data_IF_581346817178
#
_entry.id   IF_581346817178
#
_cell.length_a   1.000
_cell.length_b   1.000
_cell.length_c   1.000
_cell.angle_alpha   90.00
_cell.angle_beta   90.00
_cell.angle_gamma   90.00
#
_symmetry.space_group_name_H-M   'P 1'
#
loop_
_entity.id
_entity.type
_entity.pdbx_description
1 polymer ?
#
# COMPACT_ATOMS: atom_id res chain seq x y z
N UNK A 1 10.08 16.24 -5.65
CA UNK A 1 9.20 17.44 -5.97
C UNK A 1 7.92 17.42 -5.55
N UNK A 2 7.03 16.51 -5.39
CA UNK A 2 5.16 16.32 -5.67
C UNK A 2 5.27 16.63 -3.89
N UNK A 3 6.13 15.55 -2.90
CA UNK A 3 6.24 15.60 -1.24
C UNK A 3 6.31 17.38 -1.66
N UNK A 4 7.31 17.61 -1.59
CA UNK A 4 8.18 18.67 -1.01
C UNK A 4 6.81 20.09 -1.70
N UNK A 5 6.20 19.68 -2.59
CA UNK A 5 5.20 20.64 -2.74
C UNK A 5 3.69 20.67 -2.53
N UNK A 6 3.76 19.23 -1.89
CA UNK A 6 2.16 19.60 -1.06
C UNK A 6 2.58 19.79 0.38
N UNK A 7 3.78 19.57 0.76
CA UNK A 7 3.96 19.98 2.43
C UNK A 7 4.46 21.54 2.01
N UNK A 8 4.37 22.36 1.03
CA UNK A 8 4.78 23.45 0.90
C UNK A 8 3.23 24.59 0.55
N UNK A 9 2.30 23.73 0.40
CA UNK A 9 1.20 23.95 0.53
C UNK A 9 0.15 24.28 2.07
N UNK A 10 1.18 23.72 2.78
CA UNK A 10 0.52 23.64 4.03
C UNK A 10 0.00 22.36 4.59
N UNK A 11 0.00 20.95 3.16
CA UNK A 11 -1.05 19.69 3.33
C UNK A 11 -0.32 18.62 3.99
N UNK A 12 -0.41 17.85 4.21
CA UNK A 12 -0.14 15.84 4.46
C UNK A 12 -0.51 15.08 3.14
N UNK A 13 -0.31 14.24 2.85
CA UNK A 13 -0.96 13.69 1.77
C UNK A 13 -1.50 12.55 2.67
N UNK A 14 -0.92 12.00 3.81
CA UNK A 14 -1.39 11.03 4.00
C UNK A 14 -1.64 9.83 3.78
N UNK A 15 -1.14 9.38 2.56
CA UNK A 15 -1.15 7.66 1.63
C UNK A 15 -0.07 7.67 0.83
N UNK A 16 0.97 8.15 0.99
CA UNK A 16 1.56 7.86 -0.32
C UNK A 16 2.56 6.59 -0.08
N UNK A 17 1.85 5.67 -1.44
CA UNK A 17 2.56 4.61 -1.65
C UNK A 17 2.21 4.07 -3.24
N UNK A 18 3.04 3.05 -3.53
CA UNK A 18 3.40 3.17 -5.03
C UNK A 18 1.85 2.88 -6.31
N UNK A 19 0.58 2.81 -5.37
CA UNK A 19 -0.13 2.34 -6.05
C UNK A 19 -1.80 4.04 -6.03
N UNK A 20 -0.56 4.94 -5.43
CA UNK A 20 -0.58 6.11 -5.68
C UNK A 20 -0.10 7.85 -6.41
N UNK A 21 1.07 6.72 -6.99
CA UNK A 21 2.03 7.03 -7.92
C UNK A 21 1.84 6.91 -9.09
N UNK A 22 1.59 7.60 -10.24
CA UNK A 22 0.90 7.05 -11.08
C UNK A 22 1.83 7.61 -12.69
N UNK A 23 1.56 6.73 -13.87
CA UNK A 23 2.78 7.18 -14.59
C UNK A 23 1.98 8.21 -15.75
N UNK A 24 1.84 9.52 -16.53
CA UNK A 24 1.29 9.46 -17.36
C UNK A 24 1.21 9.07 -18.55
N UNK A 25 0.22 9.09 -19.07
CA UNK A 25 0.44 8.01 -20.78
C UNK A 25 0.90 9.14 -21.64
N UNK A 26 1.52 8.71 -22.29
CA UNK A 26 1.89 9.48 -23.77
C UNK A 26 1.37 10.37 -24.27
N UNK A 27 1.19 12.16 -24.71
CA UNK A 27 0.55 12.59 -25.15
C UNK A 27 -0.21 12.12 -26.26
N UNK A 28 0.65 11.28 -27.29
CA UNK A 28 -0.18 10.62 -28.51
C UNK A 28 -1.24 9.98 -28.41
N UNK A 29 -1.70 9.42 -26.88
CA UNK A 29 -2.67 8.83 -26.74
C UNK A 29 -3.72 9.12 -26.98
N UNK A 30 -4.26 11.02 -26.41
CA UNK A 30 -5.22 11.20 -27.13
C UNK A 30 -5.48 11.46 -28.52
N UNK A 31 -4.42 11.08 -29.41
CA UNK A 31 -4.77 11.14 -30.50
C UNK A 31 -5.41 9.99 -31.55
N UNK A 32 -5.62 8.88 -30.60
CA UNK A 32 -5.74 7.44 -30.96
C UNK A 32 -7.09 7.41 -31.07
N UNK A 33 -7.47 7.18 -32.58
CA UNK A 33 -9.33 6.62 -31.80
C UNK A 33 -9.76 5.28 -31.77
N UNK A 34 -11.13 5.25 -31.30
CA UNK A 34 -11.15 4.20 -30.91
C UNK A 34 -10.80 2.40 -31.53
N UNK A 35 -10.85 2.73 -32.35
CA UNK A 35 -10.11 1.39 -33.18
C UNK A 35 -9.00 1.30 -33.20
N UNK A 36 -7.51 2.36 -33.54
CA UNK A 36 -6.61 2.01 -33.40
C UNK A 36 -6.21 1.75 -31.96
N UNK A 37 -7.11 2.21 -30.86
CA UNK A 37 -6.88 2.17 -29.25
C UNK A 37 -6.68 0.84 -29.01
N UNK A 38 -8.02 0.28 -29.96
CA UNK A 38 -8.47 -1.57 -29.69
C UNK A 38 -7.41 -2.38 -30.55
N UNK A 39 -6.78 -2.21 -31.86
CA UNK A 39 -5.82 -2.65 -32.59
C UNK A 39 -4.62 -2.67 -31.71
N UNK A 40 -4.47 -1.72 -30.69
CA UNK A 40 -2.82 -2.07 -30.09
C UNK A 40 -2.94 -2.39 -28.29
N UNK A 41 -4.11 -1.81 -27.73
CA UNK A 41 -4.16 -2.73 -26.29
C UNK A 41 -4.89 -3.51 -26.45
N UNK A 42 -5.69 -4.07 -26.99
CA UNK A 42 -6.72 -5.19 -27.23
C UNK A 42 -8.26 -4.65 -27.52
N UNK A 43 -9.47 -5.28 -27.56
CA UNK A 43 -10.42 -5.18 -27.14
C UNK A 43 -10.66 -5.38 -25.90
N UNK A 44 -11.90 -4.70 -25.34
CA UNK A 44 -12.50 -4.55 -24.03
C UNK A 44 -12.76 -6.48 -23.78
N UNK A 45 -12.44 -6.80 -22.32
CA UNK A 45 -12.73 -8.51 -22.20
C UNK A 45 -14.01 -8.08 -20.92
N UNK A 46 -14.93 -8.68 -21.01
CA UNK A 46 -15.79 -8.96 -20.43
C UNK A 46 -16.12 -10.01 -19.69
N UNK A 47 -16.13 -10.23 -18.33
CA UNK A 47 -16.58 -11.03 -17.27
C UNK A 47 -17.99 -11.39 -16.31
N UNK A 48 -18.20 -12.28 -16.79
CA UNK A 48 -19.77 -12.42 -16.15
C UNK A 48 -19.69 -11.83 -14.33
N UNK A 49 -20.36 -11.39 -13.80
CA UNK A 49 -20.82 -11.19 -12.60
C UNK A 49 -21.89 -12.16 -11.78
N UNK A 50 -21.08 -12.72 -10.93
CA UNK A 50 -22.00 -14.05 -10.35
C UNK A 50 -22.03 -13.75 -8.55
N UNK A 51 -23.53 -14.24 -8.45
CA UNK A 51 -23.28 -14.26 -6.72
C UNK A 51 -22.43 -15.66 -6.20
N UNK A 52 -21.46 -15.25 -5.36
CA UNK A 52 -21.22 -16.69 -4.44
C UNK A 52 -21.95 -17.88 -4.54
N UNK A 53 -23.27 -17.51 -3.49
CA UNK A 53 -23.93 -18.18 -3.50
C UNK A 53 -24.74 -18.87 -4.43
N UNK A 54 -24.94 -18.54 -5.43
CA UNK A 54 -25.70 -18.75 -7.01
C UNK A 54 -26.60 -18.71 -7.42
N UNK A 55 -27.14 -17.32 -6.08
CA UNK A 55 -28.42 -16.96 -6.63
C UNK A 55 -28.77 -15.42 -7.42
N UNK A 56 -29.90 -15.19 -8.16
CA UNK A 56 -30.45 -13.78 -8.78
C UNK A 56 -29.41 -12.93 -8.62
N UNK A 57 -28.79 -12.01 -9.61
CA UNK A 57 -27.91 -10.33 -9.31
C UNK A 57 -29.26 -9.83 -9.14
N UNK A 58 -29.22 -9.00 -7.71
CA UNK A 58 -30.24 -7.33 -7.27
C UNK A 58 -30.33 -6.89 -9.08
N UNK A 59 -31.35 -6.13 -8.64
CA UNK A 59 -31.22 -5.05 -10.01
C UNK A 59 -30.54 -4.15 -9.93
N UNK A 60 -29.85 -3.78 -8.95
CA UNK A 60 -28.56 -2.56 -9.04
C UNK A 60 -27.24 -3.31 -9.42
N UNK A 61 -27.37 -4.54 -9.70
CA UNK A 61 -25.93 -4.73 -9.50
C UNK A 61 -25.73 -5.47 -11.03
N UNK A 62 -24.61 -4.92 -11.97
CA UNK A 62 -24.48 -4.78 -13.41
C UNK A 62 -23.88 -6.68 -13.96
N UNK A 63 -24.45 -7.16 -15.06
CA UNK A 63 -24.47 -8.65 -15.04
C UNK A 63 -22.78 -8.90 -15.48
N UNK A 64 -22.54 -7.69 -15.86
CA UNK A 64 -20.88 -7.87 -16.46
C UNK A 64 -19.84 -7.15 -15.72
N UNK A 65 -18.68 -6.84 -15.80
CA UNK A 65 -17.48 -6.62 -15.38
C UNK A 65 -16.68 -6.08 -16.86
N UNK A 66 -16.08 -5.08 -16.60
CA UNK A 66 -14.67 -4.86 -17.96
C UNK A 66 -13.40 -5.03 -17.11
N UNK A 67 -12.97 -6.31 -17.36
CA UNK A 67 -11.62 -6.41 -16.87
C UNK A 67 -10.42 -5.59 -17.22
N UNK A 68 -10.31 -4.80 -16.07
CA UNK A 68 -8.72 -3.60 -16.80
C UNK A 68 -7.76 -4.21 -17.71
N UNK A 69 -7.63 -3.10 -18.92
CA UNK A 69 -6.48 -3.01 -19.53
C UNK A 69 -5.06 -2.81 -19.05
N UNK A 70 -4.42 -3.41 -19.33
CA UNK A 70 -2.91 -3.27 -18.76
C UNK A 70 -2.44 -2.29 -20.14
N UNK A 71 -2.51 -0.85 -20.14
CA UNK A 71 -1.91 0.52 -20.74
C UNK A 71 -0.34 0.54 -19.94
N UNK A 72 0.42 -0.18 -19.39
CA UNK A 72 1.82 0.12 -18.35
C UNK A 72 2.64 0.18 -19.57
N UNK A 73 3.99 -0.16 -19.31
CA UNK A 73 5.57 -0.69 -20.12
C UNK A 73 5.70 -1.11 -19.02
N UNK A 74 6.50 -2.39 -19.70
CA UNK A 74 7.88 -3.47 -18.92
C UNK A 74 8.77 -2.48 -18.07
N UNK A 75 9.37 -2.69 -17.03
CA UNK A 75 10.21 -2.11 -16.31
C UNK A 75 11.75 -1.70 -17.46
N UNK A 76 11.65 -2.70 -17.83
CA UNK A 76 13.39 -2.65 -18.92
C UNK A 76 12.94 -1.44 -19.85
N UNK A 77 11.54 -0.94 -20.36
CA UNK A 77 11.45 -0.08 -21.50
C UNK A 77 10.72 1.82 -20.67
N UNK A 78 10.84 1.52 -19.49
CA UNK A 78 10.42 2.59 -18.57
C UNK A 78 11.89 3.83 -18.92
N UNK A 79 11.70 5.00 -19.36
CA UNK A 79 13.20 5.52 -19.23
C UNK A 79 12.80 7.07 -18.18
N UNK A 80 13.49 7.61 -18.29
CA UNK A 80 13.60 8.81 -17.24
C UNK A 80 12.97 9.46 -17.69
N UNK A 81 12.75 9.82 -18.58
CA UNK A 81 11.00 10.80 -19.42
C UNK A 81 10.03 10.56 -18.79
N UNK A 82 9.46 8.74 -18.92
CA UNK A 82 8.77 8.32 -18.28
C UNK A 82 8.65 8.63 -16.45
N UNK A 83 9.50 8.80 -15.91
CA UNK A 83 9.79 9.07 -14.98
C UNK A 83 10.00 10.30 -14.45
N UNK A 84 9.92 11.39 -15.42
CA UNK A 84 9.59 12.98 -15.45
C UNK A 84 8.12 13.39 -15.20
N UNK A 85 7.08 11.99 -15.55
CA UNK A 85 5.49 12.19 -15.80
C UNK A 85 5.54 11.07 -14.53
N UNK A 86 5.77 11.54 -13.36
CA UNK A 86 4.97 10.66 -12.25
C UNK A 86 4.18 11.93 -11.86
N UNK A 87 3.28 11.20 -11.55
CA UNK A 87 2.01 12.40 -10.81
C UNK A 87 1.12 11.32 -9.41
N UNK A 88 1.82 12.44 -8.28
CA UNK A 88 1.07 12.01 -6.89
C UNK A 88 -0.66 12.22 -7.06
N UNK A 89 -0.95 11.33 -6.58
CA UNK A 89 -2.45 11.16 -6.96
C UNK A 89 -2.77 10.38 -5.27
N UNK A 90 -4.84 10.81 -5.47
CA UNK A 90 -5.21 10.41 -4.17
C UNK A 90 -5.20 11.17 -2.79
N UNK A 91 -5.32 12.21 -3.11
CA UNK A 91 -5.83 13.30 -1.54
C UNK A 91 -6.85 13.10 -0.85
N UNK A 92 -7.40 11.72 -1.04
CA UNK A 92 -8.71 11.23 -0.12
C UNK A 92 -8.21 11.53 1.33
N UNK A 93 -6.89 11.15 1.68
CA UNK A 93 -6.58 11.40 3.08
C UNK A 93 -5.39 12.42 3.71
N UNK A 94 -5.59 13.25 2.56
CA UNK A 94 -4.71 14.48 2.74
C UNK A 94 -5.74 15.38 3.84
N UNK A 95 -4.58 16.15 4.78
CA UNK A 95 -5.11 16.96 5.93
C UNK A 95 -4.10 18.12 5.98
N UNK A 96 -4.39 19.08 6.51
CA UNK A 96 -3.92 20.44 6.38
C UNK A 96 -3.39 20.59 8.34
N UNK A 97 -2.41 20.33 8.93
CA UNK A 97 -2.11 19.97 10.18
C UNK A 97 -1.77 21.20 10.92
N UNK A 98 -1.93 22.30 10.34
CA UNK A 98 -2.12 23.43 11.03
C UNK A 98 -3.67 23.73 11.42
N UNK A 99 -4.61 23.55 10.63
CA UNK A 99 -6.15 23.56 10.94
C UNK A 99 -6.87 22.04 10.94
N UNK A 100 -6.51 21.01 10.93
CA UNK A 100 -7.18 19.98 11.44
C UNK A 100 -5.82 18.84 12.15
N UNK A 101 -6.47 18.48 13.44
CA UNK A 101 -5.97 17.61 13.97
C UNK A 101 -6.35 16.02 13.90
N UNK A 102 -4.78 15.05 13.22
CA UNK A 102 -5.43 14.10 12.73
C UNK A 102 -4.60 13.02 13.72
N UNK A 103 -4.49 11.97 14.67
CA UNK A 103 -4.09 11.53 15.83
C UNK A 103 -3.62 10.21 15.26
N UNK A 104 -2.20 9.74 15.53
CA UNK A 104 -1.98 8.43 14.99
C UNK A 104 -2.80 7.27 14.85
N UNK A 105 -3.62 7.19 15.72
CA UNK A 105 -4.99 6.22 16.05
C UNK A 105 -5.92 6.59 14.59
N UNK A 106 -6.38 7.58 14.25
CA UNK A 106 -7.15 8.00 12.88
C UNK A 106 -6.16 7.55 12.09
N UNK A 107 -4.81 7.66 11.70
CA UNK A 107 -3.87 7.03 10.29
C UNK A 107 -4.87 5.91 9.60
N UNK A 108 -5.35 6.36 8.41
CA UNK A 108 -5.81 4.97 7.22
C UNK A 108 -5.05 4.63 6.51
N UNK A 109 -3.35 5.68 6.11
CA UNK A 109 -2.27 4.40 5.56
C UNK A 109 -2.44 2.96 6.46
N UNK A 110 -2.05 2.22 4.96
CA UNK A 110 -1.78 0.62 5.40
C UNK A 110 -0.72 0.53 6.97
N UNK A 111 -1.11 -0.44 7.82
CA UNK A 111 0.30 -0.65 8.63
C UNK A 111 1.31 -0.95 7.93
N UNK A 112 1.74 -1.87 7.17
CA UNK A 112 2.53 -1.80 6.56
C UNK A 112 3.61 -0.72 5.86
N UNK A 113 2.88 0.67 5.88
CA UNK A 113 3.60 1.85 5.51
C UNK A 113 3.62 3.04 6.58
N UNK A 114 2.41 2.70 7.56
CA UNK A 114 2.41 3.68 8.78
C UNK A 114 4.21 4.14 9.66
N UNK A 115 3.89 5.48 9.70
CA UNK A 115 5.05 5.96 10.29
C UNK A 115 5.26 5.60 11.65
N UNK A 116 6.54 5.17 12.21
CA UNK A 116 6.27 4.28 13.79
C UNK A 116 5.82 5.50 14.67
N UNK A 117 5.83 6.84 14.58
CA UNK A 117 4.61 7.32 15.52
C UNK A 117 3.35 7.34 15.56
N UNK A 118 2.67 7.29 14.00
CA UNK A 118 1.74 6.36 13.90
C UNK A 118 0.83 5.38 15.42
N UNK A 119 1.84 4.07 15.46
CA UNK A 119 2.15 2.88 15.86
C UNK A 119 2.39 3.79 17.67
N UNK A 120 3.46 3.73 17.82
CA UNK A 120 3.72 4.43 19.14
C UNK A 120 3.24 5.16 19.80
N UNK A 121 2.76 6.55 19.49
CA UNK A 121 2.36 7.61 19.97
C UNK A 121 0.68 7.67 19.08
N UNK A 122 -0.30 7.13 19.47
CA UNK A 122 -1.26 6.68 18.81
C UNK A 122 -2.36 8.07 19.05
N UNK A 123 -2.19 8.81 20.28
CA UNK A 123 -2.75 9.58 20.64
C UNK A 123 -2.05 11.11 20.36
N UNK A 124 -0.85 10.95 19.42
CA UNK A 124 -0.27 12.48 18.83
C UNK A 124 -0.90 12.54 17.36
N UNK A 125 -0.87 13.80 17.44
CA UNK A 125 -0.98 14.37 16.10
C UNK A 125 -0.04 14.29 15.07
N UNK A 126 -0.29 13.70 13.59
CA UNK A 126 0.46 13.33 12.64
C UNK A 126 1.11 14.91 12.17
N UNK A 127 1.79 14.29 11.39
CA UNK A 127 2.25 15.90 10.77
C UNK A 127 3.11 15.16 9.20
N UNK A 128 3.61 16.60 8.42
CA UNK A 128 4.63 16.12 7.68
C UNK A 128 5.66 15.05 7.48
N UNK A 129 6.42 14.78 8.94
CA UNK A 129 7.32 13.57 8.84
C UNK A 129 6.38 11.99 8.53
N UNK A 130 5.61 12.19 8.32
CA UNK A 130 4.89 10.67 8.37
C UNK A 130 4.64 10.20 6.69
N UNK A 131 4.58 11.31 6.05
CA UNK A 131 4.56 11.30 4.20
C UNK A 131 6.00 11.28 3.95
N UNK A 132 7.50 11.91 5.20
CA UNK A 132 8.53 11.13 4.31
C UNK A 132 8.59 9.99 4.88
N UNK A 133 8.16 9.25 6.08
CA UNK A 133 8.42 7.77 5.87
C UNK A 133 7.86 7.09 5.37
N UNK A 134 6.59 7.39 4.40
CA UNK A 134 5.97 6.16 3.59
C UNK A 134 6.49 6.67 2.27
N UNK A 135 6.89 7.80 1.71
CA UNK A 135 8.22 7.77 0.79
C UNK A 135 9.43 7.44 0.68
N UNK A 136 9.72 7.43 1.94
CA UNK A 136 11.44 6.08 1.99
C UNK A 136 10.57 4.60 1.90
N UNK A 137 9.84 4.22 2.35
CA UNK A 137 9.11 3.13 2.21
C UNK A 137 8.90 2.89 0.66
N UNK A 138 8.23 3.83 -0.12
CA UNK A 138 7.75 3.55 -1.77
C UNK A 138 9.10 4.00 -2.58
N UNK A 139 10.38 4.47 -1.97
CA UNK A 139 11.96 4.23 -3.00
C UNK A 139 12.23 3.04 -2.59
N UNK A 140 12.32 2.39 -1.09
CA UNK A 140 12.78 1.27 -1.58
C UNK A 140 12.29 0.34 -1.99
N UNK A 141 10.97 0.27 -2.17
CA UNK A 141 10.11 -0.89 -3.23
C UNK A 141 10.45 -0.63 -4.72
N UNK A 142 10.83 0.42 -5.03
CA UNK A 142 11.31 0.53 -6.41
C UNK A 142 12.31 0.05 -6.53
N UNK A 143 13.74 0.68 -5.66
CA UNK A 143 14.63 -0.14 -5.59
C UNK A 143 15.48 -1.55 -5.11
N UNK A 144 14.77 -1.88 -4.64
CA UNK A 144 14.97 -3.47 -4.16
C UNK A 144 13.68 -4.32 -4.65
N UNK A 145 12.76 -3.97 -5.39
CA UNK A 145 11.73 -4.83 -5.79
C UNK A 145 10.87 -5.36 -4.68
N UNK A 146 11.37 -5.72 -3.65
CA UNK A 146 10.53 -5.83 -2.65
C UNK A 146 9.68 -5.11 -1.44
N UNK A 147 8.59 -5.53 -0.99
CA UNK A 147 8.07 -4.30 0.37
C UNK A 147 8.99 -4.27 1.48
N UNK A 148 9.36 -3.04 1.58
CA UNK A 148 10.44 -3.13 3.06
C UNK A 148 9.96 -4.00 4.10
N UNK A 149 8.36 -3.43 4.32
CA UNK A 149 7.75 -4.32 5.54
C UNK A 149 6.90 -5.18 4.92
N UNK A 150 6.37 -6.52 5.19
CA UNK A 150 5.49 -7.67 4.39
C UNK A 150 4.34 -7.07 5.43
N UNK A 151 3.07 -7.07 3.51
CA UNK A 151 1.88 -6.56 3.38
C UNK A 151 1.15 -7.41 3.95
N UNK A 152 0.27 -7.43 4.51
CA UNK A 152 -0.85 -8.41 5.27
C UNK A 152 -0.45 -8.93 6.81
N UNK A 153 0.49 -8.28 6.83
CA UNK A 153 0.96 -8.54 8.96
C UNK A 153 0.01 -7.92 9.72
N UNK A 154 0.00 -8.50 11.24
CA UNK A 154 -0.63 -7.70 12.46
C UNK A 154 0.16 -6.70 12.66
N UNK A 155 -0.39 -5.60 13.81
CA UNK A 155 0.33 -4.37 13.98
C UNK A 155 1.92 -4.49 14.57
N UNK A 156 1.70 -5.74 15.53
CA UNK A 156 3.17 -6.21 16.16
C UNK A 156 3.77 -7.00 15.14
N UNK A 157 3.88 -7.32 14.40
CA UNK A 157 4.64 -7.75 13.20
C UNK A 157 5.34 -6.86 12.50
N UNK A 158 4.28 -5.52 12.20
CA UNK A 158 5.33 -4.58 11.63
C UNK A 158 5.90 -3.78 12.52
N UNK A 159 5.71 -3.73 13.74
CA UNK A 159 6.59 -3.19 14.25
C UNK A 159 7.83 -3.54 14.75
N UNK A 160 7.68 -5.03 15.07
CA UNK A 160 8.92 -6.01 15.14
C UNK A 160 10.45 -5.49 13.68
N UNK A 161 9.50 -5.35 12.63
CA UNK A 161 10.27 -5.45 11.07
C UNK A 161 10.88 -4.04 11.49
N UNK A 162 10.10 -2.93 11.84
CA UNK A 162 10.54 -1.83 11.85
C UNK A 162 11.77 -1.54 12.88
N UNK A 163 11.50 -2.33 13.99
CA UNK A 163 12.61 -2.56 14.77
C UNK A 163 13.84 -2.87 14.47
N UNK A 164 13.63 -4.11 13.56
CA UNK A 164 14.57 -5.20 13.29
C UNK A 164 15.38 -4.48 12.21
N UNK A 165 14.86 -3.88 11.08
CA UNK A 165 15.66 -3.08 9.97
C UNK A 165 16.25 -1.92 10.51
N UNK A 166 15.39 -0.92 11.20
CA UNK A 166 16.53 0.24 11.34
C UNK A 166 17.53 0.33 12.72
N UNK A 167 17.19 -0.67 13.59
CA UNK A 167 17.82 -1.03 14.57
C UNK A 167 17.35 -0.35 16.04
N UNK A 168 16.66 -1.55 17.23
CA UNK A 168 16.32 -0.76 17.95
C UNK A 168 17.00 0.60 19.12
N UNK A 169 18.35 0.30 18.86
CA UNK A 169 18.70 2.02 19.38
C UNK A 169 18.47 3.13 19.05
N UNK A 170 18.14 3.15 17.83
CA UNK A 170 17.61 4.29 16.88
C UNK A 170 16.34 4.28 17.39
N UNK A 171 15.44 3.76 17.83
CA UNK A 171 14.23 4.13 18.47
C UNK A 171 14.12 5.05 19.71
N UNK A 172 13.04 6.00 20.08
CA UNK A 172 13.38 6.46 21.52
C UNK A 172 13.50 5.61 22.11
N UNK A 173 13.52 6.36 23.40
CA UNK A 173 13.65 5.32 24.87
C UNK A 173 11.97 4.73 25.58
N UNK A 174 11.18 5.56 25.39
CA UNK A 174 9.87 5.41 25.42
C UNK A 174 9.24 4.25 24.50
N UNK A 175 9.51 4.46 23.36
CA UNK A 175 8.66 3.53 21.89
C UNK A 175 9.98 2.07 22.61
N UNK A 176 10.64 1.90 22.53
CA UNK A 176 11.68 0.55 23.36
C UNK A 176 11.00 -0.06 24.34
N UNK A 177 11.03 0.79 25.47
CA UNK A 177 9.86 0.45 26.49
C UNK A 177 8.74 0.27 26.53
N UNK A 178 7.86 0.50 25.78
CA UNK A 178 6.29 0.30 24.91
C UNK A 178 6.59 -1.19 24.54
N UNK A 179 7.20 -0.96 23.49
CA UNK A 179 7.42 -2.33 22.68
C UNK A 179 7.40 -3.39 23.79
N UNK A 180 9.07 -3.66 24.66
CA UNK A 180 9.29 -4.59 25.50
C UNK A 180 7.68 -5.21 26.40
N UNK A 181 7.67 -4.10 26.89
CA UNK A 181 6.33 -4.50 27.77
C UNK A 181 4.93 -5.05 27.33
N UNK A 182 5.08 -5.02 26.03
CA UNK A 182 4.07 -5.61 24.99
C UNK A 182 4.18 -6.90 24.80
N UNK A 183 5.78 -7.26 25.08
CA UNK A 183 6.11 -8.81 24.85
C UNK A 183 6.54 -9.16 25.96
N UNK A 184 6.32 -8.76 27.21
CA UNK A 184 6.20 -9.68 28.71
C UNK A 184 4.97 -9.64 28.60
N UNK A 185 3.51 -8.73 28.83
CA UNK A 185 2.05 -8.74 28.65
C UNK A 185 1.86 -10.54 28.31
N UNK A 186 2.54 -10.70 26.66
CA UNK A 186 2.25 -12.14 26.12
C UNK A 186 2.57 -13.05 26.46
N UNK A 187 4.15 -12.73 27.24
CA UNK A 187 4.62 -14.17 27.95
C UNK A 187 3.78 -15.00 29.25
N UNK A 188 3.09 -14.14 29.59
CA UNK A 188 2.39 -14.66 30.90
C UNK A 188 1.08 -15.14 30.42
N UNK A 189 0.87 -15.34 29.76
CA UNK A 189 -0.93 -15.77 29.17
C UNK A 189 -0.91 -16.31 27.73
N UNK A 190 -0.62 -17.85 27.96
CA UNK A 190 -1.37 -19.10 27.10
C UNK A 190 -0.09 -19.79 26.83
N UNK A 191 -0.21 -20.80 27.73
CA UNK A 191 -0.02 -22.43 27.90
C UNK A 191 -1.16 -23.19 27.52
N UNK A 192 -1.91 -23.46 25.93
CA UNK A 192 -2.34 -24.69 25.79
C UNK A 192 -2.32 -24.97 24.53
N UNK A 193 -2.25 -26.06 23.88
CA UNK A 193 -1.02 -26.42 22.60
C UNK A 193 -3.00 -26.66 21.91
N UNK A 194 -2.97 -26.23 20.39
CA UNK A 194 -4.37 -26.33 19.75
C UNK A 194 -3.53 -27.50 18.94
N UNK A 195 -3.88 -28.36 18.43
CA UNK A 195 -4.09 -29.34 17.06
C UNK A 195 -2.58 -29.06 16.25
N UNK A 196 -2.68 -30.56 16.35
CA UNK A 196 -1.99 -31.09 15.12
C UNK A 196 -2.57 -31.57 13.95
N UNK A 197 -2.32 -31.79 12.75
CA UNK A 197 -2.68 -32.18 11.66
C UNK A 197 -3.73 -32.07 10.93
N UNK A 198 -2.73 -30.60 9.42
CA UNK A 198 -3.19 -31.29 8.08
C UNK A 198 -1.83 -31.50 7.66
N UNK A 199 -1.49 -31.78 6.82
CA UNK A 199 -1.98 -32.39 5.88
C UNK A 199 -1.34 -32.45 4.37
N UNK A 200 -0.60 -33.02 4.34
CA UNK A 200 0.63 -32.56 3.01
C UNK A 200 -0.24 -33.17 1.95
N UNK A 201 0.62 -31.92 0.79
CA UNK A 201 0.43 -31.52 -0.32
C UNK A 201 1.48 -31.33 -1.12
N UNK A 202 2.00 -32.68 -1.54
CA UNK A 202 3.05 -33.05 -2.64
C UNK A 202 2.37 -31.97 -3.76
N UNK A 203 3.26 -31.15 -4.75
CA UNK A 203 3.08 -30.62 -5.88
C UNK A 203 2.88 -31.49 -7.19
N UNK A 204 2.04 -31.81 -8.12
CA UNK A 204 1.98 -32.54 -8.92
C UNK A 204 2.68 -32.12 -9.89
N UNK A 205 3.63 -32.59 -10.55
CA UNK A 205 4.08 -32.43 -12.40
C UNK A 205 2.91 -32.67 -13.23
N UNK A 206 3.03 -31.92 -14.34
CA UNK A 206 1.74 -32.03 -15.63
C UNK A 206 2.82 -31.35 -16.38
N UNK A 207 4.02 -31.57 -17.22
CA UNK A 207 3.85 -31.29 -18.81
C UNK A 207 3.08 -31.50 -19.62
N UNK A 208 2.85 -30.88 -20.64
CA UNK A 208 2.97 -30.99 -21.96
C UNK A 208 3.25 -29.84 -22.74
#
# INVERSE_FOLDING_TARGET
>A
MAVAFVHSRGFVHGDIHLRNVLVKLPSTFDHLSIDQFKERFGKPETVPIRRVDGGPLPPNVPAQAVVPLYLGKKAQEFSLADAHRLVLSDFGEAFAPATEERLGKDCNTPVARRAPEALFEPDRPLSYPSDIWSLGAAVWEILSMKFLFSESETEDEIVAQQIDVLGSGHFPPSWRKHWERRKEGRGSGDTSPAHGRAGDVTPARGGV
#
